data_IF_214020801450
#
_entry.id   IF_214020801450
#
_cell.length_a   1.000
_cell.length_b   1.000
_cell.length_c   1.000
_cell.angle_alpha   90.00
_cell.angle_beta   90.00
_cell.angle_gamma   90.00
#
_symmetry.space_group_name_H-M   'P 1'
#
loop_
_entity.id
_entity.type
_entity.pdbx_description
1 polymer ?
#
# COMPACT_ATOMS: atom_id res chain seq x y z
N UNK A 1 28.90 15.61 1.93
CA UNK A 1 27.75 16.19 0.88
C UNK A 1 26.63 15.35 0.25
N UNK A 2 28.18 14.38 -0.47
CA UNK A 2 27.02 13.50 -1.08
C UNK A 2 25.94 12.14 -0.48
N UNK A 3 26.89 12.15 0.78
CA UNK A 3 26.43 11.12 1.88
C UNK A 3 25.02 11.68 2.51
N UNK A 4 24.88 12.77 2.52
CA UNK A 4 23.46 13.22 3.19
C UNK A 4 22.31 13.56 1.74
N UNK A 5 23.02 13.46 0.78
CA UNK A 5 21.91 13.22 -0.07
C UNK A 5 21.38 11.94 -0.84
N UNK A 6 22.39 11.19 -0.44
CA UNK A 6 22.02 9.31 -0.32
C UNK A 6 21.25 9.03 0.39
N UNK A 7 20.95 9.28 1.92
CA UNK A 7 20.57 8.91 2.83
C UNK A 7 18.89 9.74 3.03
N UNK A 8 18.80 10.82 2.15
CA UNK A 8 17.57 11.76 1.99
C UNK A 8 16.81 11.14 0.71
N UNK A 9 17.49 10.43 -0.55
CA UNK A 9 16.82 10.04 -1.17
C UNK A 9 16.40 8.47 -1.15
N UNK A 10 17.15 8.09 -0.36
CA UNK A 10 16.95 6.45 0.30
C UNK A 10 15.48 6.97 0.75
N UNK A 11 15.41 7.36 1.89
CA UNK A 11 14.18 7.62 2.86
C UNK A 11 13.39 8.28 1.87
N UNK A 12 13.48 9.05 0.97
CA UNK A 12 11.79 9.32 0.26
C UNK A 12 11.57 8.48 -0.92
N UNK A 13 12.41 7.69 -1.69
CA UNK A 13 12.63 6.06 -2.51
C UNK A 13 11.78 5.30 -1.58
N UNK A 14 12.15 4.86 -0.39
CA UNK A 14 11.95 3.71 0.26
C UNK A 14 11.71 4.24 1.61
N UNK A 15 10.66 4.64 1.81
CA UNK A 15 9.95 5.37 3.44
C UNK A 15 10.31 3.91 4.00
N UNK A 16 10.59 4.44 5.54
CA UNK A 16 10.69 2.99 6.39
C UNK A 16 9.63 2.88 6.67
N UNK A 17 8.32 3.30 6.42
CA UNK A 17 7.03 2.70 6.75
C UNK A 17 6.52 1.54 5.99
N UNK A 18 7.00 1.46 4.81
CA UNK A 18 6.83 0.74 3.72
C UNK A 18 7.67 -0.33 3.57
N UNK A 19 8.52 -0.48 3.93
CA UNK A 19 9.80 -1.13 3.86
C UNK A 19 9.85 -2.61 5.04
N UNK A 20 10.22 -3.70 4.20
CA UNK A 20 10.58 -4.75 5.14
C UNK A 20 11.60 -4.79 5.58
N UNK A 21 12.14 -5.86 7.23
CA UNK A 21 12.90 -5.89 7.76
C UNK A 21 14.33 -6.29 6.55
N UNK A 22 13.85 -6.69 5.78
CA UNK A 22 14.95 -7.71 4.39
C UNK A 22 15.16 -6.52 3.43
N UNK A 23 14.49 -5.17 3.67
CA UNK A 23 14.77 -3.90 2.61
C UNK A 23 13.62 -4.13 1.83
N UNK A 24 12.73 -4.58 2.05
CA UNK A 24 12.19 -5.16 0.38
C UNK A 24 10.68 -4.05 0.78
N UNK A 25 10.54 -3.11 -0.54
CA UNK A 25 9.46 -2.28 -0.78
C UNK A 25 8.49 -2.36 -0.99
N UNK A 26 7.71 -2.16 -0.37
CA UNK A 26 6.07 -1.85 -0.55
C UNK A 26 5.62 -1.63 -2.60
N UNK A 27 6.88 -0.50 -2.56
CA UNK A 27 6.58 0.10 -4.03
C UNK A 27 7.20 -0.85 -5.20
N UNK A 28 7.96 -1.63 -4.93
CA UNK A 28 8.50 -3.27 -5.66
C UNK A 28 7.67 -4.20 -5.36
N UNK A 29 6.83 -4.65 -5.10
CA UNK A 29 6.30 -5.70 -4.82
C UNK A 29 4.79 -5.01 -5.44
N UNK A 30 4.26 -4.10 -5.52
CA UNK A 30 3.13 -3.30 -6.33
C UNK A 30 3.44 -3.37 -8.09
N UNK A 31 4.82 -2.96 -8.39
CA UNK A 31 5.21 -2.87 -9.36
C UNK A 31 5.39 -4.38 -10.20
N UNK A 32 6.15 -4.91 -9.11
CA UNK A 32 6.00 -6.63 -9.51
C UNK A 32 5.06 -7.21 -10.05
N UNK A 33 3.80 -7.48 -9.16
CA UNK A 33 2.43 -7.50 -9.13
C UNK A 33 1.63 -6.70 -10.22
N UNK A 34 1.55 -5.53 -11.05
CA UNK A 34 1.11 -4.71 -11.84
C UNK A 34 0.00 -4.01 -11.12
N UNK A 35 0.26 -3.76 -9.80
CA UNK A 35 -0.68 -2.82 -9.28
C UNK A 35 -0.97 -1.36 -9.04
N UNK A 36 0.11 -1.06 -9.59
CA UNK A 36 0.48 0.53 -9.76
C UNK A 36 -0.67 1.43 -10.26
N UNK A 37 -1.11 0.97 -11.28
CA UNK A 37 -2.82 1.45 -11.72
C UNK A 37 -3.89 1.54 -11.21
N UNK A 38 -4.03 1.04 -9.98
CA UNK A 38 -4.94 0.16 -9.34
C UNK A 38 -4.97 1.22 -8.06
N UNK A 39 -5.54 2.80 -7.83
CA UNK A 39 -5.55 3.27 -6.64
C UNK A 39 -5.98 2.55 -5.64
N UNK A 40 -6.85 1.48 -5.67
CA UNK A 40 -7.59 1.43 -4.92
C UNK A 40 -6.80 0.17 -4.43
N UNK A 41 -6.66 -0.93 -4.99
CA UNK A 41 -5.38 -1.80 -4.13
C UNK A 41 -3.99 -1.43 -3.83
N UNK A 42 -2.87 -0.39 -4.52
CA UNK A 42 -2.30 0.25 -4.01
C UNK A 42 -2.48 0.75 -2.33
N UNK A 43 -3.71 1.02 -1.76
CA UNK A 43 -3.63 2.16 -0.90
C UNK A 43 -3.93 1.06 0.32
N UNK A 44 -5.10 0.00 -0.19
CA UNK A 44 -4.90 -1.31 0.42
C UNK A 44 -3.71 -1.46 1.33
N UNK A 45 -3.11 -2.16 -0.10
CA UNK A 45 -1.29 -2.44 0.45
C UNK A 45 -0.63 -1.45 1.33
N UNK A 46 -0.88 -0.52 1.09
CA UNK A 46 -0.38 0.66 1.78
C UNK A 46 -0.44 0.62 3.05
N UNK A 47 -1.76 0.62 3.44
CA UNK A 47 -2.02 1.16 4.54
C UNK A 47 -1.50 -0.22 5.79
N UNK A 48 -2.05 -1.67 5.25
CA UNK A 48 -1.74 -3.29 5.69
C UNK A 48 -0.36 -3.15 5.96
N UNK A 49 0.91 -2.94 5.00
CA UNK A 49 2.12 -2.40 4.51
C UNK A 49 2.49 -1.66 6.25
N UNK A 50 1.68 -0.69 6.03
CA UNK A 50 2.21 0.11 7.21
C UNK A 50 1.84 -0.17 8.49
N UNK A 51 0.64 -0.58 8.64
CA UNK A 51 0.37 -1.84 10.18
C UNK A 51 0.55 -1.04 11.47
N UNK A 52 0.71 0.33 11.73
CA UNK A 52 0.50 1.19 12.40
C UNK A 52 2.27 1.69 12.92
N UNK A 53 3.05 1.30 11.74
CA UNK A 53 4.55 1.86 11.62
C UNK A 53 4.32 3.42 12.71
N UNK A 54 3.52 4.18 11.40
CA UNK A 54 3.61 5.80 11.88
C UNK A 54 2.92 6.15 13.06
N UNK A 55 3.41 6.97 13.55
CA UNK A 55 3.54 7.18 14.70
C UNK A 55 1.82 7.83 15.72
N UNK A 56 1.16 8.35 14.75
CA UNK A 56 0.07 8.44 15.23
C UNK A 56 -0.85 7.66 14.55
N UNK A 57 -0.68 6.61 14.07
CA UNK A 57 -1.57 5.36 13.65
C UNK A 57 -1.38 4.13 14.37
N UNK A 58 -2.29 3.41 15.04
CA UNK A 58 -2.26 2.20 15.29
C UNK A 58 -2.82 1.68 14.37
N UNK A 59 -2.36 0.22 14.61
CA UNK A 59 -2.37 -0.85 13.60
C UNK A 59 -3.77 -1.13 13.02
N UNK A 60 -4.75 -1.15 14.23
CA UNK A 60 -5.94 -1.21 14.27
C UNK A 60 -6.97 0.15 12.96
N UNK A 61 -6.18 1.01 13.12
CA UNK A 61 -6.54 2.57 12.84
C UNK A 61 -5.78 1.69 10.80
N UNK A 62 -5.27 1.51 11.12
CA UNK A 62 -4.68 1.16 9.22
C UNK A 62 -5.17 -0.16 8.59
N UNK A 63 -5.19 -0.56 9.63
CA UNK A 63 -6.65 -1.80 9.15
C UNK A 63 -7.63 -1.31 8.72
N UNK A 64 -8.28 -0.51 9.66
CA UNK A 64 -9.83 -0.10 9.05
C UNK A 64 -9.43 1.42 7.84
N UNK A 65 -8.30 1.68 7.50
CA UNK A 65 -8.36 2.55 6.64
C UNK A 65 -8.25 1.44 4.97
N UNK A 66 -7.72 0.72 5.05
CA UNK A 66 -8.13 -0.46 4.40
C UNK A 66 -8.88 -1.30 3.74
N UNK A 67 -9.91 -1.61 5.26
CA UNK A 67 -11.23 -1.74 4.68
C UNK A 67 -11.92 -0.87 4.16
N UNK A 68 -11.83 0.59 4.30
CA UNK A 68 -12.92 1.76 3.14
C UNK A 68 -12.23 1.33 2.16
N UNK A 69 -10.86 1.38 1.51
CA UNK A 69 -10.43 1.29 0.10
C UNK A 69 -11.18 0.38 -0.39
N UNK A 70 -10.94 -1.06 0.36
CA UNK A 70 -11.28 -2.15 -0.25
C UNK A 70 -13.22 -2.40 -0.12
N UNK A 71 -13.66 -1.86 0.90
CA UNK A 71 -14.94 -1.52 0.45
C UNK A 71 -15.30 -0.59 -1.13
N UNK A 72 -14.64 0.44 -1.39
CA UNK A 72 -15.00 1.12 -2.22
C UNK A 72 -13.97 0.55 -3.26
N UNK A 73 -13.44 -0.54 -3.49
CA UNK A 73 -12.97 -0.80 -4.33
C UNK A 73 -13.87 -2.15 -5.31
N UNK A 74 -14.73 -2.46 -4.44
CA UNK A 74 -15.76 -3.78 -4.36
C UNK A 74 -17.26 -2.96 -5.25
N UNK A 75 -17.49 -1.39 -4.33
CA UNK A 75 -18.88 -1.23 -5.04
C UNK A 75 -18.66 -0.18 -6.31
N UNK A 76 -17.02 -0.19 -6.65
CA UNK A 76 -16.34 0.30 -7.80
C UNK A 76 -16.68 -0.97 -8.84
N UNK A 77 -16.23 -2.13 -8.50
CA UNK A 77 -16.44 -3.30 -9.34
C UNK A 77 -18.08 -3.20 -9.96
N UNK A 78 -18.93 -3.17 -8.45
CA UNK A 78 -20.14 -3.46 -8.74
C UNK A 78 -20.89 -2.53 -9.62
N UNK A 79 -20.49 -1.25 -9.83
CA UNK A 79 -21.12 -0.26 -10.48
C UNK A 79 -20.66 -0.45 -12.05
N UNK A 80 -19.37 -1.00 -12.02
CA UNK A 80 -19.00 -0.59 -13.55
C UNK A 80 -19.50 -2.34 -14.32
N UNK A 81 -20.28 -3.15 -13.35
CA UNK A 81 -20.83 -4.19 -14.43
C UNK A 81 -19.95 -5.57 -14.47
N UNK A 82 -18.65 -5.44 -13.86
CA UNK A 82 -17.75 -6.68 -13.62
C UNK A 82 -18.50 -7.66 -13.03
N UNK A 83 -19.02 -8.35 -14.00
CA UNK A 83 -19.19 -10.39 -12.99
C UNK A 83 -17.66 -10.79 -13.56
N UNK A 84 -17.66 -11.22 -11.84
CA UNK A 84 -17.14 -12.01 -11.47
C UNK A 84 -17.80 -13.78 -10.51
N UNK A 85 -17.47 -14.59 -11.26
CA UNK A 85 -17.92 -15.41 -10.19
C UNK A 85 -16.86 -15.55 -8.89
N UNK A 86 -17.46 -15.58 -7.93
CA UNK A 86 -15.95 -15.72 -6.69
C UNK A 86 -16.07 -16.60 -6.77
N UNK A 87 -14.31 -17.20 -6.78
CA UNK A 87 -13.26 -17.99 -6.70
C UNK A 87 -13.48 -18.99 -5.81
N UNK A 88 -14.38 -18.70 -4.57
CA UNK A 88 -14.49 -19.92 -3.37
C UNK A 88 -16.47 -20.45 -4.16
#
# INVERSE_FOLDING_TARGET
MQQNDTVINQEIEHPSHYTSKSGLDMIDWCEDFGLMDNAYVFNIFKYLARGGKKAQNSRLQDALKAQVYLDRYIRSLSRSGVRETPAV
#
